data_IF_949887157831
#
_entry.id   IF_949887157831
#
_cell.length_a   1.000
_cell.length_b   1.000
_cell.length_c   1.000
_cell.angle_alpha   90.00
_cell.angle_beta   90.00
_cell.angle_gamma   90.00
#
_symmetry.space_group_name_H-M   'P 1'
#
loop_
_entity.id
_entity.type
_entity.pdbx_description
1 polymer ?
#
# COMPACT_ATOMS: atom_id res chain seq x y z
N UNK A 1 -1.59 -41.38 44.53
CA UNK A 1 -0.34 -41.49 43.45
C UNK A 1 -0.96 -40.92 42.42
N UNK A 2 -1.69 -39.41 42.09
CA UNK A 2 -2.05 -38.68 41.17
C UNK A 2 -1.73 -37.47 41.22
N UNK A 3 -0.87 -36.80 41.76
CA UNK A 3 -0.69 -35.26 42.11
C UNK A 3 0.59 -35.03 41.40
N UNK A 4 1.73 -36.15 41.08
CA UNK A 4 3.10 -35.65 40.79
C UNK A 4 3.19 -35.36 39.24
N UNK A 5 2.15 -36.11 38.74
CA UNK A 5 2.06 -36.10 37.02
C UNK A 5 1.41 -34.55 37.08
N UNK A 6 0.94 -33.70 37.39
CA UNK A 6 -0.28 -32.73 36.60
C UNK A 6 1.10 -31.54 37.01
N UNK A 7 2.19 -31.68 37.81
CA UNK A 7 3.37 -30.61 37.87
C UNK A 7 4.16 -29.98 36.32
N UNK A 8 4.20 -31.18 36.11
CA UNK A 8 4.95 -31.09 34.86
C UNK A 8 4.13 -31.21 33.66
N UNK A 9 3.12 -31.00 33.28
CA UNK A 9 1.80 -31.05 32.73
C UNK A 9 1.66 -29.83 32.58
N UNK A 10 1.12 -29.07 33.68
CA UNK A 10 0.95 -27.37 33.97
C UNK A 10 2.48 -26.39 33.67
N UNK A 11 3.48 -27.23 34.00
CA UNK A 11 4.36 -26.46 33.35
C UNK A 11 4.65 -26.16 32.10
N UNK A 12 4.44 -27.73 31.60
CA UNK A 12 4.99 -27.25 29.92
C UNK A 12 3.41 -26.97 29.58
N UNK A 13 1.99 -26.57 29.79
CA UNK A 13 1.38 -25.64 29.38
C UNK A 13 1.54 -24.26 29.46
N UNK A 14 2.42 -24.05 30.56
CA UNK A 14 2.70 -22.48 30.60
C UNK A 14 3.92 -22.14 30.20
N UNK A 15 4.79 -23.04 29.47
CA UNK A 15 5.76 -23.06 28.39
C UNK A 15 4.98 -22.45 27.07
N UNK A 16 4.31 -23.39 26.56
CA UNK A 16 3.51 -23.19 25.53
C UNK A 16 2.68 -22.12 24.74
N UNK A 17 2.10 -21.51 26.20
CA UNK A 17 1.07 -20.56 26.23
C UNK A 17 2.09 -19.08 26.15
N UNK A 18 3.38 -19.02 26.37
CA UNK A 18 4.55 -18.12 26.50
C UNK A 18 5.05 -17.45 25.07
N UNK A 19 4.88 -18.25 23.91
CA UNK A 19 5.43 -18.11 22.61
C UNK A 19 4.23 -17.62 21.84
N UNK A 20 3.42 -17.39 22.01
CA UNK A 20 2.23 -17.29 21.03
C UNK A 20 2.08 -15.23 20.67
N UNK A 21 2.73 -14.73 21.34
CA UNK A 21 3.32 -12.91 20.99
C UNK A 21 4.52 -12.68 20.38
N UNK A 22 4.69 -13.26 19.18
CA UNK A 22 5.49 -12.46 18.21
C UNK A 22 4.95 -11.71 17.84
N UNK A 23 4.80 -10.07 17.99
CA UNK A 23 4.74 -8.83 16.74
C UNK A 23 4.76 -9.44 15.62
N UNK A 24 3.63 -9.62 14.92
CA UNK A 24 4.14 -9.69 13.37
C UNK A 24 3.43 -8.20 12.92
N UNK A 25 4.78 -7.56 13.27
CA UNK A 25 5.53 -6.68 12.83
C UNK A 25 5.25 -6.70 11.01
N UNK A 26 4.26 -6.26 10.57
CA UNK A 26 3.79 -6.53 8.75
C UNK A 26 4.99 -5.21 8.35
N UNK A 27 6.59 -4.92 8.66
CA UNK A 27 7.40 -4.04 8.24
C UNK A 27 7.90 -4.90 7.42
N UNK A 28 7.58 -6.33 6.71
CA UNK A 28 8.40 -6.84 6.24
C UNK A 28 7.91 -6.30 4.40
N UNK A 29 8.62 -5.55 4.19
CA UNK A 29 8.90 -4.93 2.92
C UNK A 29 7.34 -6.03 1.70
N UNK A 30 6.43 -5.35 1.38
CA UNK A 30 5.27 -5.45 0.92
C UNK A 30 5.27 -5.08 -0.56
N UNK A 31 6.03 -6.34 -1.10
CA UNK A 31 6.93 -6.40 -2.67
C UNK A 31 6.13 -5.00 -3.71
N UNK A 32 6.61 -4.86 -4.90
CA UNK A 32 6.21 -3.63 -5.26
C UNK A 32 4.82 -3.82 -6.14
N UNK A 33 3.77 -3.15 -4.87
CA UNK A 33 2.08 -2.87 -5.16
C UNK A 33 2.34 -1.77 -6.08
N UNK A 34 1.22 -1.89 -7.06
CA UNK A 34 1.00 -1.36 -8.10
C UNK A 34 -0.25 -1.17 -8.39
N UNK A 35 -0.93 0.40 -8.03
CA UNK A 35 -2.82 0.41 -7.94
C UNK A 35 -3.12 1.50 -9.37
N UNK A 36 -4.47 1.19 -9.74
CA UNK A 36 -4.93 2.01 -10.97
C UNK A 36 -6.11 2.87 -10.37
N UNK A 37 -5.26 4.14 -10.41
CA UNK A 37 -6.34 5.00 -10.31
C UNK A 37 -6.79 6.01 -11.51
N UNK A 38 -7.65 6.71 -11.29
CA UNK A 38 -9.00 8.03 -12.56
C UNK A 38 -9.80 6.91 -12.86
N UNK A 39 -10.64 5.72 -12.28
CA UNK A 39 -12.10 5.26 -12.66
C UNK A 39 -12.84 5.39 -11.90
N UNK A 40 -13.26 6.24 -10.97
CA UNK A 40 -14.03 6.74 -10.35
C UNK A 40 -13.79 7.93 -10.12
N UNK A 41 -14.61 8.93 -9.67
CA UNK A 41 -14.72 10.16 -9.79
C UNK A 41 -14.18 10.54 -7.84
N UNK A 42 -15.04 9.47 -7.18
CA UNK A 42 -15.28 9.07 -5.94
C UNK A 42 -13.91 8.27 -5.48
N UNK A 43 -13.08 7.92 -5.99
CA UNK A 43 -11.97 7.13 -5.50
C UNK A 43 -11.06 7.75 -4.50
N UNK A 44 -11.49 8.90 -4.71
CA UNK A 44 -10.33 9.97 -4.09
C UNK A 44 -9.08 10.68 -4.90
N UNK A 45 -8.37 11.57 -4.39
CA UNK A 45 -7.63 12.53 -4.76
C UNK A 45 -6.70 11.23 -5.19
N UNK A 46 -5.21 11.40 -6.20
CA UNK A 46 -4.46 11.33 -6.45
C UNK A 46 -3.12 11.31 -5.39
N UNK A 47 -3.20 12.43 -4.67
CA UNK A 47 -2.32 12.50 -3.32
C UNK A 47 -2.74 11.58 -2.39
N UNK A 48 -3.90 11.61 -1.98
CA UNK A 48 -4.83 10.40 -0.65
C UNK A 48 -4.41 9.22 -1.49
N UNK A 49 -4.08 8.41 -2.32
CA UNK A 49 -3.70 7.29 -2.91
C UNK A 49 -2.50 7.22 -2.55
N UNK A 50 -1.35 8.15 -2.40
CA UNK A 50 0.07 8.20 -2.14
C UNK A 50 0.69 8.25 -0.96
N UNK A 51 -0.51 8.92 -0.33
CA UNK A 51 -0.38 9.01 1.31
C UNK A 51 -0.70 7.72 2.56
N UNK A 52 -1.29 6.67 1.27
CA UNK A 52 -1.77 5.72 1.88
C UNK A 52 -0.53 4.53 2.79
N UNK A 53 0.63 5.22 1.64
CA UNK A 53 2.30 4.47 2.10
C UNK A 53 1.87 3.03 1.68
N UNK A 54 0.67 2.60 0.65
CA UNK A 54 0.44 1.08 0.53
C UNK A 54 0.48 0.99 -0.70
N UNK A 55 0.93 1.92 -1.72
CA UNK A 55 1.27 1.61 -3.13
C UNK A 55 2.65 2.22 -3.46
N UNK A 56 3.59 1.08 -3.70
CA UNK A 56 5.03 1.56 -4.39
C UNK A 56 4.91 2.24 -6.21
N UNK A 57 3.13 2.37 -6.75
CA UNK A 57 3.23 2.64 -8.17
C UNK A 57 1.87 2.53 -8.27
N UNK A 58 1.03 4.26 -8.83
CA UNK A 58 -0.01 4.40 -9.02
C UNK A 58 0.26 4.59 -10.57
N UNK A 59 -0.89 4.13 -10.93
CA UNK A 59 -1.08 3.93 -12.64
C UNK A 59 -2.46 4.71 -12.70
N UNK A 60 -1.92 5.76 -13.84
CA UNK A 60 -2.96 7.04 -14.28
C UNK A 60 -3.66 6.51 -15.38
N UNK A 61 -5.33 6.36 -15.07
CA UNK A 61 -5.81 5.17 -16.35
C UNK A 61 -7.11 6.28 -16.70
N UNK A 62 -7.30 6.21 -17.72
CA UNK A 62 -6.64 5.77 -19.09
C UNK A 62 -6.69 6.99 -19.80
N UNK A 63 -5.73 7.47 -20.87
CA UNK A 63 -5.52 7.75 -21.81
C UNK A 63 -6.15 6.56 -22.76
N UNK A 64 -7.68 7.08 -23.60
CA UNK A 64 -8.60 6.36 -23.79
C UNK A 64 -8.75 6.56 -25.40
N UNK A 65 -8.18 8.14 -25.82
CA UNK A 65 -8.59 8.56 -27.60
C UNK A 65 -7.14 8.63 -28.05
N UNK A 66 -6.65 7.60 -29.22
CA UNK A 66 -5.73 7.67 -29.88
C UNK A 66 -5.56 6.89 -31.10
N UNK A 67 -4.96 8.19 -32.01
CA UNK A 67 -4.65 6.90 -33.66
C UNK A 67 -4.44 8.15 -34.69
N UNK A 68 -5.02 7.22 -35.71
CA UNK A 68 -4.43 8.02 -37.39
C UNK A 68 -5.04 9.01 -37.44
N UNK A 69 -6.25 9.82 -36.52
CA UNK A 69 -6.95 11.14 -36.76
C UNK A 69 -5.56 12.11 -35.85
N UNK A 70 -4.95 12.97 -36.32
CA UNK A 70 -4.01 13.58 -36.02
C UNK A 70 -4.44 14.37 -35.11
N UNK A 71 -4.54 14.82 -33.80
CA UNK A 71 -4.61 15.83 -33.09
C UNK A 71 -5.94 15.82 -31.86
N UNK A 72 -6.66 14.51 -32.09
CA UNK A 72 -7.18 13.98 -31.52
C UNK A 72 -7.11 12.99 -30.49
N UNK A 73 -6.35 13.21 -28.98
CA UNK A 73 -5.93 12.86 -28.20
C UNK A 73 -6.86 12.84 -26.93
N UNK A 74 -6.98 11.87 -26.08
CA UNK A 74 -8.18 11.78 -24.81
C UNK A 74 -7.20 11.25 -23.81
N UNK A 75 -7.73 11.86 -22.31
CA UNK A 75 -7.40 11.50 -21.33
C UNK A 75 -8.69 11.59 -20.60
N UNK A 76 -8.94 10.05 -20.44
CA UNK A 76 -10.03 10.28 -19.11
C UNK A 76 -9.62 9.53 -17.89
N UNK A 77 -9.75 10.38 -16.74
CA UNK A 77 -9.40 10.32 -16.06
C UNK A 77 -11.04 9.96 -14.90
N UNK A 78 -12.22 9.84 -15.29
CA UNK A 78 -13.72 9.53 -14.69
C UNK A 78 -13.96 10.85 -14.26
N UNK A 79 -13.48 12.28 -14.78
CA UNK A 79 -14.20 13.51 -13.86
C UNK A 79 -13.01 13.64 -13.11
N UNK A 80 -11.79 13.34 -12.92
CA UNK A 80 -10.97 13.85 -11.92
C UNK A 80 -10.16 15.30 -12.29
N UNK A 81 -10.51 16.59 -11.70
CA UNK A 81 -9.79 17.77 -12.05
C UNK A 81 -8.52 17.28 -12.46
N UNK A 82 -8.28 17.86 -13.68
CA UNK A 82 -6.83 17.16 -14.55
C UNK A 82 -5.79 18.58 -13.80
N UNK A 83 -6.24 19.81 -13.73
CA UNK A 83 -5.40 20.69 -13.15
C UNK A 83 -4.28 20.63 -11.55
N UNK A 84 -5.47 19.84 -10.85
CA UNK A 84 -4.83 19.46 -9.60
C UNK A 84 -3.97 17.91 -9.75
N UNK A 85 -4.12 17.39 -10.48
CA UNK A 85 -3.02 16.01 -10.88
C UNK A 85 -1.74 15.94 -10.83
N UNK A 86 -0.70 17.33 -11.71
CA UNK A 86 0.15 17.71 -11.90
C UNK A 86 0.94 17.64 -10.41
N UNK A 87 0.15 18.78 -9.89
CA UNK A 87 1.12 18.75 -8.05
C UNK A 87 0.68 17.56 -7.11
N UNK A 88 -0.21 16.57 -7.42
CA UNK A 88 -0.31 15.53 -6.95
C UNK A 88 0.73 14.50 -7.19
N UNK A 89 0.96 14.41 -8.69
CA UNK A 89 2.13 13.71 -9.01
C UNK A 89 3.73 14.00 -8.53
N UNK A 90 3.62 15.48 -8.50
CA UNK A 90 4.91 15.55 -7.89
C UNK A 90 5.08 15.30 -6.28
N UNK A 91 3.80 15.66 -5.44
CA UNK A 91 3.93 14.65 -4.44
C UNK A 91 4.19 13.36 -4.00
N UNK A 92 3.72 12.41 -4.76
CA UNK A 92 3.69 11.41 -4.98
C UNK A 92 5.20 11.00 -5.12
N UNK A 93 5.81 11.70 -6.08
CA UNK A 93 7.39 11.56 -6.63
C UNK A 93 8.24 11.71 -5.16
N UNK A 94 7.82 12.96 -4.60
CA UNK A 94 8.64 13.05 -3.08
C UNK A 94 8.18 11.78 -1.66
N UNK A 95 6.77 11.77 -1.62
CA UNK A 95 6.76 10.85 -1.19
C UNK A 95 7.48 9.22 -0.88
N UNK A 96 7.62 8.94 -2.63
CA UNK A 96 8.22 7.70 -2.75
C UNK A 96 9.54 7.55 -2.23
N UNK A 97 10.51 8.82 -2.25
CA UNK A 97 11.47 8.74 -2.07
C UNK A 97 11.97 8.64 -0.21
N UNK A 98 11.00 9.55 0.54
CA UNK A 98 11.05 9.31 1.87
C UNK A 98 10.34 7.93 2.43
N UNK A 99 9.89 7.15 1.92
CA UNK A 99 9.92 5.45 2.20
C UNK A 99 10.82 4.74 1.55
N UNK A 100 11.44 4.95 0.42
CA UNK A 100 12.60 4.66 0.44
C UNK A 100 13.87 4.53 1.39
N UNK A 101 13.59 5.82 1.82
CA UNK A 101 14.76 5.90 2.79
C UNK A 101 13.86 5.20 4.08
N UNK A 102 13.19 5.56 4.52
CA UNK A 102 12.90 4.59 5.89
C UNK A 102 12.78 2.89 5.42
N UNK A 103 12.39 2.83 4.56
CA UNK A 103 12.46 0.99 4.48
C UNK A 103 14.10 0.32 4.47
N UNK A 104 14.58 0.98 4.11
CA UNK A 104 16.52 0.92 4.01
C UNK A 104 17.21 0.89 5.02
N UNK A 105 16.29 1.84 6.20
CA UNK A 105 16.66 1.81 7.60
C UNK A 105 16.21 1.07 8.42
N UNK A 106 15.27 0.10 8.27
CA UNK A 106 14.76 -1.15 8.88
C UNK A 106 15.96 -2.54 8.83
#
# INVERSE_FOLDING_TARGET
>A
MKMKALLPVAAMLLLVSGQLAAPVTADGYVGQLAVFWGRHKEEGSLREACDTGRYNIVVITFFNVFGYQRGRYGLDISGHPVAAVAADIKHCQNAQKEWHYRCQKC
#
